data_IF_900267019508
#
_entry.id   IF_900267019508
#
_cell.length_a   1.000
_cell.length_b   1.000
_cell.length_c   1.000
_cell.angle_alpha   90.00
_cell.angle_beta   90.00
_cell.angle_gamma   90.00
#
_symmetry.space_group_name_H-M   'P 1'
#
loop_
_entity.id
_entity.type
_entity.pdbx_description
1 polymer ?
#
# COMPACT_ATOMS: atom_id res chain seq x y z
N UNK A 1 -2.59 -5.77 -17.17
CA UNK A 1 -2.73 -4.74 -16.46
C UNK A 1 -3.84 -4.26 -15.14
N UNK A 2 -2.99 -4.32 -14.27
CA UNK A 2 -3.37 -3.78 -12.86
C UNK A 2 -4.18 -2.53 -13.29
N UNK A 3 -5.12 -2.73 -12.86
CA UNK A 3 -6.50 -1.71 -12.99
C UNK A 3 -6.27 -0.55 -12.41
N UNK A 4 -5.93 0.53 -12.25
CA UNK A 4 -5.56 1.51 -10.88
C UNK A 4 -6.82 1.56 -10.64
N UNK A 5 -8.56 1.18 -10.58
CA UNK A 5 -9.58 1.15 -10.28
C UNK A 5 -9.76 -0.03 -9.13
N UNK A 6 -9.50 -1.52 -9.70
CA UNK A 6 -8.94 -2.16 -8.69
C UNK A 6 -8.49 -1.96 -7.67
N UNK A 7 -7.07 -1.34 -7.59
CA UNK A 7 -6.05 -0.84 -6.71
C UNK A 7 -6.88 0.15 -5.75
N UNK A 8 -7.37 1.43 -6.37
CA UNK A 8 -7.97 2.48 -5.46
C UNK A 8 -9.45 1.49 -4.98
N UNK A 9 -10.13 0.90 -5.38
CA UNK A 9 -11.26 0.29 -4.65
C UNK A 9 -10.49 -0.69 -3.41
N UNK A 10 -9.13 -1.59 -3.39
CA UNK A 10 -9.05 -2.51 -2.41
C UNK A 10 -8.29 -1.39 -1.51
N UNK A 11 -7.55 -0.59 -1.57
CA UNK A 11 -7.15 0.23 -0.97
C UNK A 11 -7.88 1.68 -0.18
N UNK A 12 -9.15 1.68 -0.08
CA UNK A 12 -10.54 2.16 0.05
C UNK A 12 -10.78 1.47 1.26
N UNK A 13 -11.25 0.12 0.58
CA UNK A 13 -11.45 -1.00 1.57
C UNK A 13 -10.91 -0.99 2.46
N UNK A 14 -9.56 -1.20 2.44
CA UNK A 14 -8.24 -1.29 3.74
C UNK A 14 -8.68 0.36 4.38
N UNK A 15 -8.56 0.95 3.79
CA UNK A 15 -8.28 2.68 4.35
C UNK A 15 -9.61 2.91 4.85
N UNK A 16 -11.04 2.89 5.09
CA UNK A 16 -12.24 2.66 5.71
C UNK A 16 -11.87 1.53 6.82
N UNK A 17 -11.39 0.20 6.60
CA UNK A 17 -11.53 -0.66 7.66
C UNK A 17 -11.58 0.02 9.16
N UNK A 18 -12.20 -0.12 9.85
CA UNK A 18 -12.38 0.43 11.04
C UNK A 18 -11.85 -0.34 12.59
N UNK A 19 -11.47 -1.32 12.00
CA UNK A 19 -11.07 -2.35 12.62
C UNK A 19 -9.42 -2.47 13.18
N UNK A 20 -8.89 -3.43 13.09
CA UNK A 20 -7.34 -3.25 13.77
C UNK A 20 -6.90 -3.82 12.29
N UNK A 21 -5.94 -3.74 11.68
CA UNK A 21 -5.42 -3.98 10.62
C UNK A 21 -4.35 -5.33 10.88
N UNK A 22 -5.06 -6.65 10.67
CA UNK A 22 -4.11 -7.42 11.04
C UNK A 22 -3.53 -7.67 10.13
N UNK A 23 -2.00 -8.55 10.67
CA UNK A 23 -0.84 -8.70 9.66
C UNK A 23 -1.53 -9.81 8.79
N UNK A 24 -2.48 -10.41 8.31
CA UNK A 24 -3.31 -11.35 7.69
C UNK A 24 -3.79 -10.50 6.41
N UNK A 25 -4.55 -9.01 7.14
CA UNK A 25 -4.75 -8.15 5.61
C UNK A 25 -4.05 -7.69 5.18
N UNK A 26 -3.14 -7.01 5.91
CA UNK A 26 -2.19 -6.35 5.14
C UNK A 26 -1.25 -7.14 4.18
N UNK A 27 -1.03 -8.50 4.41
CA UNK A 27 -0.10 -9.28 3.84
C UNK A 27 -1.38 -9.85 2.58
N UNK A 28 -2.67 -10.09 2.61
CA UNK A 28 -3.51 -10.36 1.40
C UNK A 28 -3.32 -9.50 0.67
N UNK A 29 -3.44 -7.92 0.89
CA UNK A 29 -3.70 -6.76 0.17
C UNK A 29 -1.98 -6.84 -0.46
N UNK A 30 -0.93 -6.55 0.27
CA UNK A 30 0.41 -6.61 -0.77
C UNK A 30 0.57 -7.66 -1.92
N UNK A 31 0.28 -9.44 -1.01
CA UNK A 31 -0.13 -10.63 -2.34
C UNK A 31 -0.85 -9.93 -3.54
N UNK A 32 -1.82 -9.17 -3.21
CA UNK A 32 -2.32 -8.84 -4.47
C UNK A 32 -1.47 -7.19 -5.35
N UNK A 33 -1.60 -6.60 -4.34
CA UNK A 33 -0.69 -5.69 -5.22
C UNK A 33 0.38 -5.07 -4.47
N UNK A 34 1.25 -5.77 -4.86
CA UNK A 34 3.22 -5.24 -4.28
C UNK A 34 3.07 -3.63 -4.57
N UNK A 35 4.11 -2.99 -3.21
CA UNK A 35 4.59 -1.72 -3.00
C UNK A 35 4.99 -1.02 -4.19
N UNK A 36 5.65 -2.10 -5.17
CA UNK A 36 5.96 -1.36 -6.29
C UNK A 36 4.57 -0.98 -7.66
N UNK A 37 4.16 -1.97 -7.70
CA UNK A 37 2.54 -1.68 -7.90
C UNK A 37 2.22 -0.58 -7.48
N UNK A 38 1.25 -0.15 -6.31
CA UNK A 38 0.72 0.92 -5.43
C UNK A 38 1.70 2.10 -6.05
N UNK A 39 3.58 2.36 -5.91
CA UNK A 39 4.21 3.07 -6.04
C UNK A 39 3.69 4.21 -7.59
N UNK A 40 4.24 2.87 -8.42
CA UNK A 40 3.49 2.89 -9.79
C UNK A 40 2.75 3.79 -10.28
N UNK A 41 1.36 3.66 -9.46
CA UNK A 41 0.29 3.91 -9.64
C UNK A 41 0.15 5.45 -9.11
N UNK A 42 0.69 5.77 -7.90
CA UNK A 42 1.65 6.69 -7.71
C UNK A 42 1.85 7.79 -8.23
N UNK A 43 3.38 7.05 -9.11
CA UNK A 43 3.93 7.90 -10.55
C UNK A 43 2.73 8.75 -11.61
N UNK A 44 2.00 7.00 -11.94
CA UNK A 44 1.22 7.81 -12.96
C UNK A 44 -0.15 8.07 -12.60
N UNK A 45 -0.17 9.67 -13.68
CA UNK A 45 -1.06 10.71 -13.32
C UNK A 45 -2.26 10.34 -12.68
N UNK A 46 -2.47 10.27 -11.73
CA UNK A 46 -3.91 10.14 -11.27
C UNK A 46 -5.09 11.08 -12.13
N UNK A 47 -5.88 10.23 -13.12
CA UNK A 47 -7.02 11.05 -13.77
C UNK A 47 -8.05 11.02 -12.57
N UNK A 48 -8.05 10.29 -11.67
CA UNK A 48 -9.22 10.14 -10.09
C UNK A 48 -8.37 11.29 -8.68
N UNK A 49 -9.26 12.48 -9.03
CA UNK A 49 -8.67 12.77 -7.31
C UNK A 49 -9.71 12.27 -6.47
N UNK A 50 -8.51 12.18 -5.60
CA UNK A 50 -8.34 11.89 -4.35
C UNK A 50 -7.56 10.36 -4.09
N UNK A 51 -7.23 10.20 -5.10
CA UNK A 51 -6.79 8.26 -5.55
C UNK A 51 -5.56 8.55 -4.46
N UNK A 52 -4.22 9.35 -4.89
CA UNK A 52 -3.68 9.51 -3.69
C UNK A 52 -3.40 9.24 -2.27
N UNK A 53 -4.86 10.15 -2.35
CA UNK A 53 -5.06 10.61 -0.61
C UNK A 53 -5.27 9.12 0.23
N UNK A 54 -6.29 8.10 -0.70
CA UNK A 54 -6.70 7.25 -0.30
C UNK A 54 -5.31 6.30 -0.52
N UNK A 55 -4.86 6.04 -1.24
CA UNK A 55 -3.66 5.19 -1.58
C UNK A 55 -2.46 5.31 0.00
N UNK A 56 -2.09 7.05 0.11
CA UNK A 56 -1.30 7.43 1.25
C UNK A 56 -1.66 7.04 2.76
N UNK A 57 -3.00 6.95 3.37
CA UNK A 57 -3.53 6.89 4.11
C UNK A 57 -3.65 5.31 4.12
N UNK A 58 -3.74 4.43 3.04
CA UNK A 58 -4.07 3.23 2.88
C UNK A 58 -2.52 2.54 3.19
N UNK A 59 -1.54 2.89 3.01
CA UNK A 59 0.32 2.45 2.92
C UNK A 59 0.22 3.30 4.35
N UNK A 60 -0.10 4.20 4.67
CA UNK A 60 0.15 4.66 6.36
C UNK A 60 -0.21 3.45 7.65
N UNK A 61 -1.26 3.26 6.97
CA UNK A 61 -1.96 2.11 7.77
C UNK A 61 -1.53 0.78 7.92
N UNK A 62 -1.33 0.82 6.64
CA UNK A 62 -0.44 -0.70 6.19
C UNK A 62 0.59 -0.90 6.62
N UNK A 63 1.81 0.13 7.26
CA UNK A 63 3.00 0.52 7.58
C UNK A 63 3.00 0.51 9.17
N UNK A 64 1.74 1.04 9.74
CA UNK A 64 1.46 0.84 10.82
C UNK A 64 1.13 -0.40 11.50
N UNK A 65 0.87 -1.93 10.56
CA UNK A 65 0.76 -2.94 10.98
C UNK A 65 2.47 -3.80 11.43
N UNK A 66 2.44 -4.11 12.16
CA UNK A 66 4.12 -5.44 12.22
C UNK A 66 4.06 -5.60 10.94
N UNK A 67 3.31 -6.54 10.10
CA UNK A 67 4.12 -6.38 8.92
C UNK A 67 4.25 -5.54 7.76
N UNK A 68 3.57 -4.49 8.10
CA UNK A 68 4.80 -3.15 7.77
C UNK A 68 5.31 -2.72 8.14
N UNK A 69 5.48 -2.89 9.46
CA UNK A 69 6.82 -2.27 10.11
C UNK A 69 8.26 -2.80 9.42
N UNK A 70 7.68 -4.31 9.69
CA UNK A 70 8.97 -5.18 9.34
C UNK A 70 9.21 -4.74 7.58
N UNK A 71 8.48 -4.28 7.06
CA UNK A 71 9.32 -4.29 5.50
C UNK A 71 9.90 -2.53 5.24
N UNK A 72 9.53 -2.09 6.34
CA UNK A 72 10.27 -0.78 6.12
C UNK A 72 12.17 -0.96 5.95
N UNK A 73 12.22 -1.70 7.16
CA UNK A 73 14.18 -1.74 7.26
C UNK A 73 14.35 -2.57 5.95
N UNK A 74 13.28 -3.22 5.48
CA UNK A 74 14.01 -4.14 4.04
C UNK A 74 13.75 -3.43 2.84
N UNK A 75 13.54 -2.44 2.86
CA UNK A 75 12.90 -1.51 1.93
C UNK A 75 13.86 -0.15 1.61
N UNK A 76 14.64 0.22 2.95
CA UNK A 76 15.75 1.00 3.48
C UNK A 76 17.23 0.13 3.62
N UNK A 77 16.98 -0.37 3.70
CA UNK A 77 18.72 -1.53 3.92
C UNK A 77 18.78 -2.20 2.38
N UNK A 78 17.97 -1.89 1.91
CA UNK A 78 18.68 -2.37 -0.03
C UNK A 78 19.44 -1.04 -0.90
N UNK A 79 19.63 0.02 0.21
CA UNK A 79 20.90 0.81 -0.16
C UNK A 79 21.93 1.40 0.59
N UNK A 80 22.17 0.22 1.75
CA UNK A 80 22.77 0.58 2.33
C UNK A 80 24.00 -1.32 2.24
N UNK A 81 24.41 -1.99 0.92
CA UNK A 81 25.23 -2.32 1.09
C UNK A 81 26.47 -2.74 0.17
N UNK A 82 27.85 -2.02 0.89
CA UNK A 82 29.02 -1.97 -0.17
C UNK A 82 29.36 -3.00 -0.94
#
# INVERSE_FOLDING_TARGET
MVDSSQLLEAASDFAHYTGAHSDDSARDFLNRFPLPVIFSALQTQFDVPGLENTLVTCLERLFNTKLGASLIPQYMVCDILP
#
